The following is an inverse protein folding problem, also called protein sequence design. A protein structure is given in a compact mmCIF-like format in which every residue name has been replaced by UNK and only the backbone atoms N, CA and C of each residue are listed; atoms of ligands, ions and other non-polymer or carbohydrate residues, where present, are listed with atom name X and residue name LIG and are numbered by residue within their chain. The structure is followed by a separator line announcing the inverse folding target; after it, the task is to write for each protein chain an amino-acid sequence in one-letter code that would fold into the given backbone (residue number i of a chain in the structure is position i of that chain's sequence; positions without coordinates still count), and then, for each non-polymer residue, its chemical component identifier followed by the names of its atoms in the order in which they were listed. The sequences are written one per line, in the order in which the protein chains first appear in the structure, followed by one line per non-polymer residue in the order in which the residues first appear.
data_IF_780432835852
#
_entry.id   IF_780432835852
#
_cell.length_a   1.000
_cell.length_b   1.000
_cell.length_c   1.000
_cell.angle_alpha   90.00
_cell.angle_beta   90.00
_cell.angle_gamma   90.00
#
_symmetry.space_group_name_H-M   'P 1'
#
loop_
_entity.id
_entity.type
_entity.pdbx_description
1 polymer ?
#
# COMPACT_ATOMS: atom_id res chain seq x y z
N UNK A 1 -2.98 -15.19 7.32
CA UNK A 1 -2.21 -16.46 7.12
C UNK A 1 -1.73 -16.16 6.65
N UNK A 2 -2.49 -15.13 5.21
CA UNK A 2 -1.03 -15.38 4.38
C UNK A 2 0.01 -14.56 4.32
N UNK A 3 0.17 -13.68 5.02
CA UNK A 3 1.24 -12.49 5.27
C UNK A 3 2.09 -13.05 6.04
N UNK A 4 1.92 -13.90 7.21
CA UNK A 4 2.63 -14.83 8.35
C UNK A 4 3.30 -15.78 7.31
N UNK A 5 2.61 -16.50 6.34
CA UNK A 5 3.45 -17.53 5.59
C UNK A 5 4.52 -17.04 4.26
N UNK A 6 4.21 -15.85 3.87
CA UNK A 6 5.33 -15.09 3.15
C UNK A 6 6.31 -14.73 4.38
N UNK A 7 6.44 -14.06 5.58
CA UNK A 7 7.50 -13.96 6.08
C UNK A 7 7.86 -14.82 6.74
N UNK A 8 7.49 -15.76 7.21
CA UNK A 8 8.24 -17.09 7.31
C UNK A 8 9.27 -18.37 6.31
N UNK A 9 8.45 -17.45 5.38
CA UNK A 9 9.28 -18.28 3.85
C UNK A 9 10.74 -17.30 3.72
N UNK A 10 10.56 -16.21 4.28
CA UNK A 10 11.58 -14.97 3.87
C UNK A 10 12.82 -15.73 5.09
N UNK A 11 12.24 -15.10 6.50
CA UNK A 11 12.90 -15.39 7.64
C UNK A 11 13.49 -16.79 7.64
N UNK A 12 13.13 -17.74 6.80
CA UNK A 12 13.78 -18.92 7.31
C UNK A 12 14.38 -19.45 6.12
N UNK A 13 14.34 -18.92 4.98
CA UNK A 13 15.26 -19.05 3.47
C UNK A 13 16.47 -18.99 4.15
N UNK A 14 17.10 -19.78 3.64
CA UNK A 14 19.32 -20.51 3.83
C UNK A 14 19.67 -20.23 2.39
N UNK A 15 18.95 -20.04 1.31
CA UNK A 15 19.42 -20.11 0.15
C UNK A 15 19.25 -18.65 -0.51
N UNK A 16 18.83 -17.51 0.52
CA UNK A 16 18.23 -16.44 -0.29
C UNK A 16 19.84 -15.84 -0.23
N UNK A 17 19.98 -14.31 -1.66
CA UNK A 17 20.78 -14.02 -1.60
C UNK A 17 20.61 -12.93 0.05
N UNK A 18 22.47 -12.63 0.25
CA UNK A 18 22.51 -12.19 1.36
C UNK A 18 22.84 -10.83 1.19
N UNK A 19 22.15 -9.79 2.22
CA UNK A 19 22.42 -8.53 1.66
C UNK A 19 21.11 -7.80 0.89
N UNK A 20 20.01 -8.59 0.79
CA UNK A 20 18.76 -8.64 0.39
C UNK A 20 17.89 -7.65 1.85
N UNK A 21 17.14 -6.81 1.23
CA UNK A 21 16.03 -6.48 1.92
C UNK A 21 14.90 -6.65 1.76
N UNK A 22 13.50 -7.09 2.98
CA UNK A 22 12.28 -7.67 2.03
C UNK A 22 11.29 -6.07 2.34
N UNK A 23 10.57 -5.68 1.26
CA UNK A 23 10.30 -4.31 1.94
C UNK A 23 8.33 -5.10 1.99
N UNK A 24 7.65 -4.72 3.04
CA UNK A 24 6.04 -4.51 2.98
C UNK A 24 5.73 -3.70 2.20
N UNK A 25 5.09 -3.06 1.67
CA UNK A 25 4.21 -2.27 0.80
C UNK A 25 2.74 -2.31 1.85
N UNK A 26 2.37 -1.51 2.18
CA UNK A 26 0.91 -1.56 2.61
C UNK A 26 -0.22 -1.64 1.78
N UNK A 27 -1.39 -1.68 2.44
CA UNK A 27 -2.47 -1.44 1.75
C UNK A 27 -2.95 -0.04 0.89
N UNK A 28 -3.50 -0.71 -0.42
CA UNK A 28 -4.01 0.84 -1.41
C UNK A 28 -5.22 0.75 -1.32
N UNK A 29 -5.76 1.53 -0.65
CA UNK A 29 -7.35 1.80 -0.56
C UNK A 29 -7.61 2.79 -1.83
N UNK A 30 -9.29 2.25 -2.21
CA UNK A 30 -10.00 2.59 -3.25
C UNK A 30 -10.92 3.95 -2.38
N UNK A 31 -11.50 4.43 -4.02
CA UNK A 31 -12.46 5.44 -3.12
C UNK A 31 -13.98 5.74 -3.43
N UNK A 32 -14.79 4.52 -3.72
CA UNK A 32 -15.84 4.06 -4.27
C UNK A 32 -16.64 5.35 -3.39
N UNK A 33 -17.26 6.37 -3.78
CA UNK A 33 -18.83 7.23 -3.01
C UNK A 33 -19.96 7.17 -3.96
N UNK A 34 -21.09 7.13 -3.23
CA UNK A 34 -22.43 6.78 -3.98
C UNK A 34 -22.89 5.31 -4.62
N UNK A 35 -21.70 4.37 -4.01
CA UNK A 35 -22.19 3.11 -4.80
C UNK A 35 -20.51 2.30 -4.16
N UNK A 36 -20.86 1.18 -4.55
CA UNK A 36 -19.70 -0.05 -4.72
C UNK A 36 -19.29 0.14 -6.29
N UNK A 37 -18.36 -0.62 -6.37
CA UNK A 37 -17.55 -1.09 -7.61
C UNK A 37 -19.16 -1.49 -8.68
N UNK A 38 -19.74 -2.16 -7.88
CA UNK A 38 -21.16 -2.74 -8.62
C UNK A 38 -21.83 -2.11 -8.80
N UNK A 39 -22.02 -1.26 -8.21
CA UNK A 39 -23.66 -0.29 -8.30
C UNK A 39 -23.67 1.04 -8.42
N UNK A 40 -23.10 1.55 -9.52
CA UNK A 40 -22.64 2.98 -10.16
C UNK A 40 -21.76 3.49 -9.11
N UNK A 41 -21.13 3.37 -8.16
CA UNK A 41 -19.86 3.93 -7.55
C UNK A 41 -18.91 5.00 -8.47
N UNK A 42 -18.41 5.92 -7.65
CA UNK A 42 -17.66 6.81 -8.29
C UNK A 42 -16.80 7.49 -7.46
N UNK A 43 -15.77 8.01 -8.31
CA UNK A 43 -15.08 8.76 -7.57
C UNK A 43 -14.22 10.24 -8.29
N UNK A 44 -14.94 11.31 -8.24
CA UNK A 44 -14.48 12.39 -9.12
C UNK A 44 -14.45 12.98 -8.23
N UNK A 45 -14.28 13.20 -7.40
CA UNK A 45 -13.30 14.71 -6.12
C UNK A 45 -11.94 15.05 -6.99
N UNK A 46 -11.58 15.78 -6.54
CA UNK A 46 -10.52 17.25 -6.95
C UNK A 46 -9.70 17.52 -6.33
N UNK A 47 -9.90 17.16 -5.04
CA UNK A 47 -8.72 17.50 -3.90
C UNK A 47 -8.59 16.82 -2.51
N UNK A 48 -8.01 16.51 -1.98
CA UNK A 48 -7.65 15.58 -0.82
C UNK A 48 -8.58 15.30 -0.08
N UNK A 49 -8.69 14.46 0.77
CA UNK A 49 -9.27 14.35 1.81
C UNK A 49 -8.28 14.90 3.14
N UNK A 50 -8.80 15.78 4.42
CA UNK A 50 -8.53 15.61 5.42
C UNK A 50 -8.45 14.80 5.62
N UNK A 51 -7.04 14.86 7.29
CA UNK A 51 -7.54 13.46 8.30
C UNK A 51 -8.16 13.83 8.99
N UNK A 52 -9.02 14.51 9.13
CA UNK A 52 -10.77 14.27 9.70
C UNK A 52 -11.68 13.66 8.70
N UNK A 53 -11.30 13.45 7.78
CA UNK A 53 -12.53 13.18 6.75
C UNK A 53 -11.86 10.95 6.15
N UNK A 54 -10.86 10.88 6.77
CA UNK A 54 -10.46 9.54 6.56
C UNK A 54 -11.27 8.89 7.73
N UNK A 55 -11.69 7.30 7.11
CA UNK A 55 -12.32 6.42 8.31
C UNK A 55 -11.29 5.61 8.77
N UNK A 56 -11.06 5.32 9.60
CA UNK A 56 -9.79 4.40 10.12
C UNK A 56 -10.81 3.14 10.92
N UNK A 57 -12.13 3.19 11.07
CA UNK A 57 -13.02 2.51 10.55
C UNK A 57 -13.12 1.06 9.58
N UNK A 58 -12.26 1.40 8.82
CA UNK A 58 -12.54 1.06 7.26
C UNK A 58 -12.07 -0.74 7.26
N UNK A 59 -12.32 -0.91 6.05
CA UNK A 59 -11.15 -2.03 6.24
C UNK A 59 -10.22 -2.31 5.59
N UNK A 60 -9.96 -0.82 4.87
CA UNK A 60 -8.38 -0.50 4.25
C UNK A 60 -7.57 -0.58 5.45
N UNK A 61 -8.28 0.14 6.68
CA UNK A 61 -6.85 0.21 7.98
C UNK A 61 -6.94 -0.84 8.56
N UNK A 62 -8.26 -1.78 8.79
CA UNK A 62 -8.30 -3.36 9.43
C UNK A 62 -7.04 -4.40 8.47
N UNK A 63 -7.30 -3.95 7.28
CA UNK A 63 -6.17 -4.80 6.41
C UNK A 63 -4.73 -4.09 6.65
N UNK A 64 -4.03 -2.88 6.72
CA UNK A 64 -3.13 -2.50 7.25
C UNK A 64 -2.31 -3.27 8.03
N UNK A 65 -3.72 -2.88 9.65
CA UNK A 65 -3.41 -3.21 10.55
C UNK A 65 -2.64 -4.25 11.28
N UNK A 66 -3.33 -5.40 10.07
CA UNK A 66 -3.01 -7.43 9.91
C UNK A 66 -1.53 -7.56 9.56
N UNK A 67 -1.37 -6.15 8.07
CA UNK A 67 -0.21 -6.42 7.56
C UNK A 67 0.69 -6.01 8.40
N UNK A 68 0.79 -4.84 9.12
CA UNK A 68 1.93 -4.38 10.23
C UNK A 68 2.06 -5.56 11.37
N UNK A 69 1.13 -6.22 11.50
CA UNK A 69 1.09 -7.52 12.71
C UNK A 69 1.76 -8.26 12.53
N UNK A 70 1.55 -8.92 11.18
CA UNK A 70 2.50 -10.25 10.73
C UNK A 70 3.40 -9.38 10.25
N UNK A 71 4.18 -8.66 10.01
CA UNK A 71 5.39 -7.45 9.49
C UNK A 71 6.13 -7.62 10.94
N UNK A 72 5.51 -7.08 11.61
CA UNK A 72 6.21 -7.02 13.19
C UNK A 72 7.04 -8.06 13.78
N UNK A 73 6.03 -9.32 13.49
CA UNK A 73 6.31 -10.31 14.12
C UNK A 73 7.37 -11.66 13.09
N UNK A 74 7.23 -11.05 11.67
CA UNK A 74 8.27 -11.54 10.86
C UNK A 74 9.62 -11.03 11.13
N UNK A 75 9.22 -9.42 10.97
CA UNK A 75 10.74 -8.52 11.31
C UNK A 75 11.00 -9.01 12.43
N UNK A 76 11.08 -9.17 13.42
CA UNK A 76 11.27 -9.07 14.99
C UNK A 76 12.11 -10.61 14.74
N UNK A 77 11.52 -11.46 14.24
CA UNK A 77 11.83 -13.16 14.19
C UNK A 77 13.50 -13.09 13.25
N UNK A 78 12.95 -12.32 11.91
CA UNK A 78 14.26 -12.46 10.75
C UNK A 78 14.92 -11.61 11.46
N UNK A 79 15.00 -10.40 11.68
CA UNK A 79 16.58 -9.46 12.12
C UNK A 79 17.65 -10.43 12.64
N UNK A 80 16.96 -11.27 13.92
CA UNK A 80 17.82 -12.23 14.50
C UNK A 80 18.32 -13.04 13.72
N UNK A 81 17.85 -13.40 12.43
CA UNK A 81 18.76 -14.74 11.49
C UNK A 81 19.33 -13.72 10.50
N UNK A 82 19.74 -12.28 10.78
CA UNK A 82 20.39 -11.27 9.57
C UNK A 82 19.49 -11.64 8.31
N UNK A 83 18.22 -11.05 8.26
CA UNK A 83 17.53 -10.92 7.80
C UNK A 83 17.31 -9.48 7.84
N UNK A 84 16.98 -8.85 6.69
CA UNK A 84 16.67 -6.82 6.80
C UNK A 84 15.01 -7.35 6.26
N UNK A 85 14.71 -6.27 6.99
CA UNK A 85 13.18 -5.93 6.79
C UNK A 85 12.98 -4.04 6.50
N UNK A 86 11.64 -4.39 5.81
CA UNK A 86 11.20 -2.53 5.89
C UNK A 86 10.24 -2.39 5.70
N UNK A 87 9.37 -1.49 5.61
CA UNK A 87 8.37 -1.28 5.64
C UNK A 87 7.51 0.08 4.86
N UNK A 88 6.74 -0.09 3.53
CA UNK A 88 6.33 1.03 3.11
C UNK A 88 4.89 1.15 3.27
N UNK A 89 4.74 1.82 4.60
CA UNK A 89 3.36 1.90 4.96
C UNK A 89 2.59 3.64 3.87
N UNK A 90 2.13 2.93 3.08
CA UNK A 90 1.51 3.95 2.44
C UNK A 90 -0.16 4.10 3.12
N UNK A 91 -1.09 3.39 3.49
CA UNK A 91 -1.96 3.18 3.97
C UNK A 91 -2.70 4.49 4.03
N UNK A 92 -2.28 5.25 5.37
CA UNK A 92 -2.74 6.35 5.80
C UNK A 92 -2.45 7.39 4.61
N UNK A 93 -1.36 7.41 3.91
CA UNK A 93 -1.24 8.50 2.93
C UNK A 93 -2.47 8.75 2.04
N UNK A 94 -2.44 7.63 1.54
CA UNK A 94 -3.35 6.80 0.24
C UNK A 94 -4.70 7.19 0.43
N UNK A 95 -5.24 7.12 1.87
CA UNK A 95 -6.99 6.94 2.46
C UNK A 95 -7.46 8.52 2.05
N UNK A 96 -6.27 9.36 2.22
CA UNK A 96 -5.65 11.33 2.22
C UNK A 96 -6.03 11.26 0.60
N UNK A 97 -5.90 10.26 -0.32
CA UNK A 97 -5.86 10.84 -1.85
C UNK A 97 -7.15 10.62 -2.81
N UNK A 98 -8.43 10.77 -2.07
CA UNK A 98 -9.44 10.39 -3.39
C UNK A 98 -9.52 10.86 -4.48
N UNK A 99 -8.75 12.22 -4.28
CA UNK A 99 -8.56 12.93 -6.14
C UNK A 99 -7.34 12.21 -6.73
N UNK A 100 -7.12 10.95 -6.37
CA UNK A 100 -5.54 10.49 -6.97
C UNK A 100 -6.14 9.25 -8.42
N UNK A 101 -7.84 9.46 -8.22
CA UNK A 101 -8.08 7.81 -9.14
C UNK A 101 -8.55 8.12 -10.72
N UNK A 102 -8.45 7.79 -11.70
CA UNK A 102 -8.90 8.15 -12.91
C UNK A 102 -10.78 8.12 -12.70
N UNK A 103 -11.06 7.75 -12.23
CA UNK A 103 -12.92 7.20 -12.60
C UNK A 103 -13.31 7.14 -13.57
N UNK A 104 -14.28 8.08 -14.12
CA UNK A 104 -14.55 7.67 -15.56
C UNK A 104 -13.55 7.94 -16.59
N UNK A 105 -12.68 8.89 -16.51
CA UNK A 105 -11.27 8.81 -17.39
C UNK A 105 -10.51 7.42 -17.88
N UNK A 106 -10.63 6.50 -16.96
CA UNK A 106 -10.14 5.16 -17.34
C UNK A 106 -10.68 4.48 -18.51
N UNK A 107 -11.52 5.22 -19.05
CA UNK A 107 -12.10 4.56 -20.52
C UNK A 107 -12.37 3.37 -20.72
N UNK A 108 -13.04 2.51 -19.70
CA UNK A 108 -13.52 1.18 -19.21
C UNK A 108 -14.04 0.57 -20.87
N UNK A 109 -13.14 0.10 -21.79
CA UNK A 109 -14.04 -0.33 -22.88
C UNK A 109 -14.54 -1.36 -22.53
N UNK A 110 -14.77 -1.98 -21.67
CA UNK A 110 -15.42 -3.29 -21.20
C UNK A 110 -16.75 -3.50 -20.50
N UNK A 111 -16.55 -2.64 -19.18
CA UNK A 111 -17.80 -2.34 -18.35
C UNK A 111 -18.22 -0.59 -18.43
N UNK A 112 -18.62 -0.24 -19.84
CA UNK A 112 -19.25 1.04 -20.09
C UNK A 112 -19.74 1.70 -18.97
N UNK A 113 -19.59 2.93 -18.03
CA UNK A 113 -20.21 3.36 -17.05
C UNK A 113 -19.43 2.78 -15.42
N UNK A 114 -18.69 2.50 -15.59
CA UNK A 114 -17.85 1.49 -14.37
C UNK A 114 -16.93 2.84 -14.48
N UNK A 115 -16.51 3.38 -13.14
CA UNK A 115 -15.57 3.41 -12.80
C UNK A 115 -14.08 3.14 -11.98
N UNK A 116 -13.37 3.61 -12.16
CA UNK A 116 -11.94 2.84 -12.18
C UNK A 116 -11.80 3.89 -10.25
N UNK A 117 -12.12 3.34 -9.55
CA UNK A 117 -11.40 4.08 -8.41
C UNK A 117 -10.42 3.49 -7.38
N UNK A 118 -10.28 2.33 -7.91
CA UNK A 118 -8.99 1.03 -7.34
C UNK A 118 -7.38 1.72 -8.02
N UNK A 119 -7.25 2.20 -8.95
CA UNK A 119 -6.23 1.94 -9.35
C UNK A 119 -5.96 3.63 -9.32
N UNK A 120 -4.41 4.62 -9.94
CA UNK A 120 -3.92 5.36 -9.80
C UNK A 120 -3.76 6.47 -11.33
N UNK A 121 -4.06 7.73 -10.65
CA UNK A 121 -3.39 8.73 -12.29
C UNK A 121 -2.04 8.68 -12.09
N UNK A 122 -1.57 8.88 -12.99
CA UNK A 122 0.14 8.96 -13.52
C UNK A 122 0.06 10.53 -14.63
N UNK A 123 1.51 11.93 -13.84
CA UNK A 123 1.46 11.59 -12.88
C UNK A 123 0.48 12.07 -11.56
N UNK A 124 1.26 11.59 -10.53
CA UNK A 124 -0.35 11.10 -9.52
C UNK A 124 0.31 10.54 -7.89
N UNK A 125 -1.03 10.28 -7.12
CA UNK A 125 -0.06 10.50 -5.56
C UNK A 125 0.94 9.05 -5.66
N UNK A 126 0.74 7.75 -6.42
CA UNK A 126 1.68 6.72 -6.51
C UNK A 126 3.02 7.53 -6.89
N UNK A 127 3.34 8.37 -7.40
CA UNK A 127 4.66 8.72 -7.33
C UNK A 127 5.39 8.65 -5.88
N UNK A 128 4.70 9.29 -4.98
CA UNK A 128 5.07 9.35 -3.06
C UNK A 128 5.14 8.17 -2.92
N UNK A 129 4.97 6.68 -3.62
CA UNK A 129 4.79 5.98 -3.14
C UNK A 129 6.35 5.37 -3.23
N UNK A 130 7.06 5.77 -4.68
CA UNK A 130 8.73 5.35 -4.93
C UNK A 130 9.77 6.85 -4.17
N UNK A 131 8.96 7.52 -4.12
CA UNK A 131 10.07 8.77 -2.97
C UNK A 131 10.41 8.23 -1.05
N UNK A 132 9.13 7.49 -0.94
CA UNK A 132 8.87 6.57 0.31
C UNK A 132 10.04 5.49 0.06
N UNK A 133 9.95 4.80 -0.66
CA UNK A 133 11.05 3.70 -1.26
C UNK A 133 12.00 4.43 -1.40
N UNK A 134 12.34 5.39 -2.06
CA UNK A 134 13.39 5.70 -2.36
C UNK A 134 14.59 6.02 -0.83
N UNK A 135 13.45 6.80 -0.12
CA UNK A 135 13.82 7.35 1.41
C UNK A 135 14.31 6.53 2.73
N UNK A 136 12.99 5.19 2.23
CA UNK A 136 13.60 3.50 3.24
C UNK A 136 14.69 2.69 2.73
N UNK A 137 15.27 2.75 1.70
CA UNK A 137 16.50 1.86 0.67
C UNK A 137 17.29 3.45 1.29
N UNK A 138 17.78 4.25 1.47
CA UNK A 138 18.35 5.09 1.84
C UNK A 138 18.68 5.10 3.18
N UNK A 139 17.82 5.16 4.01
CA UNK A 139 17.92 5.18 5.52
C UNK A 139 18.23 3.73 6.12
N UNK A 140 17.63 2.65 5.71
CA UNK A 140 18.01 1.17 6.37
C UNK A 140 18.67 0.51 5.01
N UNK A 141 18.48 0.79 4.06
CA UNK A 141 19.54 0.27 3.56
C UNK A 141 21.39 0.77 3.49
N UNK A 142 21.62 1.64 4.11
CA UNK A 142 23.11 1.99 4.14
C UNK A 142 23.64 2.92 2.99
N UNK A 143 22.69 3.12 2.39
CA UNK A 143 23.34 4.30 1.35
C UNK A 143 23.65 5.59 1.40
N UNK A 144 23.28 5.75 2.87
CA UNK A 144 23.92 7.01 3.41
C UNK A 144 24.83 6.67 4.46
N UNK A 145 26.14 6.41 4.13
CA UNK A 145 27.66 6.74 5.03
C UNK A 145 27.58 8.21 5.44
#
# INVERSE_FOLDING_TARGET
MAFRTVFKHIKDCKNCRGGLMALLRTFAPAHFENGAWNTGGYCNRTSPFSEAQIDLGTFDWEMRNIQIEEFERGRREGEMKGKKFGVLDITRAMLMRADGHPGAHWGNQWMKGYNDCVHWCMPGPVDYWNHFLMAIIRNEGGLVS
#
